data_IF_740568625544
#
_entry.id   IF_740568625544
#
_cell.length_a   1.000
_cell.length_b   1.000
_cell.length_c   1.000
_cell.angle_alpha   90.00
_cell.angle_beta   90.00
_cell.angle_gamma   90.00
#
_symmetry.space_group_name_H-M   'P 1'
#
loop_
_entity.id
_entity.type
_entity.pdbx_description
1 polymer ?
#
# COMPACT_ATOMS: atom_id res chain seq x y z
N UNK A 1 -1.44 8.94 -10.95
CA UNK A 1 -0.32 8.42 -10.13
C UNK A 1 -1.27 6.56 -9.73
N UNK A 2 -0.34 5.54 -10.54
CA UNK A 2 -0.90 4.22 -10.51
C UNK A 2 0.44 3.16 -9.96
N UNK A 3 -0.44 2.13 -9.68
CA UNK A 3 0.62 0.96 -9.18
C UNK A 3 1.36 0.43 -10.29
N UNK A 4 2.56 -0.06 -10.88
CA UNK A 4 3.37 0.01 -11.82
C UNK A 4 3.06 -2.05 -12.02
N UNK A 5 2.60 -2.48 -11.11
CA UNK A 5 2.37 -3.73 -10.98
C UNK A 5 0.83 -4.06 -11.38
N UNK A 6 0.33 -3.46 -11.81
CA UNK A 6 -1.43 -3.92 -11.92
C UNK A 6 -0.92 -4.73 -13.49
N UNK A 7 -2.65 -5.31 -13.59
CA UNK A 7 -2.90 -5.58 -14.76
C UNK A 7 -2.56 -5.05 -16.06
N UNK A 8 -2.29 -3.62 -15.82
CA UNK A 8 -2.34 -2.18 -16.95
C UNK A 8 -1.02 -2.20 -17.18
N UNK A 9 -0.24 -2.89 -16.65
CA UNK A 9 1.62 -2.67 -16.90
C UNK A 9 1.65 -2.36 -18.78
N UNK A 10 1.12 -3.56 -19.53
CA UNK A 10 1.09 -3.51 -20.49
C UNK A 10 0.01 -2.22 -21.50
N UNK A 11 -0.32 -1.67 -20.72
CA UNK A 11 -1.49 -0.48 -21.36
C UNK A 11 -0.58 0.83 -21.34
N UNK A 12 0.10 0.55 -20.59
CA UNK A 12 1.00 2.30 -20.38
C UNK A 12 2.29 2.26 -20.56
N UNK A 13 3.06 3.52 -20.86
CA UNK A 13 4.41 3.66 -20.84
C UNK A 13 4.26 4.52 -19.53
N UNK A 14 5.59 3.91 -18.81
CA UNK A 14 6.00 4.18 -17.22
C UNK A 14 6.80 5.21 -17.38
N UNK A 15 7.00 6.15 -16.05
CA UNK A 15 8.01 6.78 -15.89
C UNK A 15 7.71 6.44 -14.35
N UNK A 16 9.50 6.22 -13.42
CA UNK A 16 9.62 5.89 -12.62
C UNK A 16 9.65 4.10 -12.56
N UNK A 17 9.77 3.71 -11.56
CA UNK A 17 9.08 4.45 -9.96
C UNK A 17 9.83 5.38 -9.03
N UNK A 18 8.59 5.64 -8.67
CA UNK A 18 9.51 7.10 -7.56
C UNK A 18 9.17 7.00 -6.15
N UNK A 19 8.62 5.83 -5.79
CA UNK A 19 8.33 5.52 -4.18
C UNK A 19 7.38 3.69 -4.88
N UNK A 20 7.72 3.47 -3.68
CA UNK A 20 6.73 2.13 -3.25
C UNK A 20 5.77 2.60 -2.58
N UNK A 21 4.47 2.05 -2.76
CA UNK A 21 3.23 2.01 -1.58
C UNK A 21 3.06 0.21 -1.22
N UNK A 22 2.84 0.26 -0.13
CA UNK A 22 2.69 -0.28 1.30
C UNK A 22 1.11 -0.69 0.82
N UNK A 23 0.52 -2.34 0.73
CA UNK A 23 -0.54 -2.53 1.21
C UNK A 23 -0.56 -3.43 2.86
N UNK A 24 -1.08 -2.68 3.78
CA UNK A 24 -0.74 -3.36 4.81
C UNK A 24 -2.22 -3.80 5.87
N UNK A 25 -1.62 -4.51 6.96
CA UNK A 25 -2.48 -4.74 7.80
C UNK A 25 -2.55 -4.14 9.30
N UNK A 26 -3.36 -3.55 9.68
CA UNK A 26 -3.53 -2.67 10.86
C UNK A 26 -4.31 -3.58 11.90
N UNK A 27 -4.23 -2.94 13.16
CA UNK A 27 -4.63 -3.53 14.07
C UNK A 27 -5.51 -2.34 15.40
N UNK A 28 -5.93 -3.13 16.29
CA UNK A 28 -5.88 -2.11 17.64
C UNK A 28 -4.88 -2.39 18.42
N UNK A 29 -4.68 -1.13 18.86
CA UNK A 29 -3.41 -1.46 20.17
C UNK A 29 -2.98 -2.44 20.61
N UNK A 30 -4.06 -2.84 21.52
CA UNK A 30 -4.54 -4.16 22.57
C UNK A 30 -4.57 -5.70 22.01
N UNK A 31 -4.35 -5.54 20.49
CA UNK A 31 -4.54 -6.58 19.66
C UNK A 31 -3.62 -7.49 19.90
N UNK A 32 -3.82 -9.27 20.15
CA UNK A 32 -2.67 -10.14 19.80
C UNK A 32 -2.25 -10.47 18.83
N UNK A 33 -2.69 -9.88 17.19
CA UNK A 33 -2.29 -9.97 16.10
C UNK A 33 -1.11 -9.02 16.25
N UNK A 34 -0.05 -10.11 15.60
CA UNK A 34 1.53 -8.95 15.52
C UNK A 34 2.71 -9.78 13.94
N UNK A 35 1.62 -10.56 13.42
CA UNK A 35 1.92 -11.13 12.05
C UNK A 35 0.52 -11.39 11.55
N UNK A 36 0.97 -11.52 10.02
CA UNK A 36 -0.22 -12.13 9.17
C UNK A 36 -0.30 -13.59 9.20
N UNK A 37 0.25 -14.39 9.91
CA UNK A 37 0.16 -15.90 10.69
C UNK A 37 -0.83 -15.63 11.44
N UNK A 38 -1.27 -14.71 12.36
CA UNK A 38 -2.44 -14.57 13.42
C UNK A 38 -3.67 -14.03 12.90
N UNK A 39 -3.97 -13.81 11.61
CA UNK A 39 -5.21 -13.78 11.10
C UNK A 39 -5.86 -14.88 11.19
N UNK A 40 -5.60 -15.87 11.65
CA UNK A 40 -6.12 -17.29 11.27
C UNK A 40 -7.77 -17.27 12.31
N UNK A 41 -8.84 -17.57 12.11
CA UNK A 41 -9.60 -17.31 12.03
C UNK A 41 -10.31 -15.93 12.94
N UNK A 42 -9.48 -14.87 11.99
CA UNK A 42 -9.80 -13.49 12.46
C UNK A 42 -10.60 -12.77 11.36
N UNK A 43 -11.48 -11.48 11.22
CA UNK A 43 -12.24 -10.69 10.96
C UNK A 43 -11.46 -9.64 10.47
N UNK A 44 -11.87 -9.61 8.80
CA UNK A 44 -10.66 -8.56 8.22
C UNK A 44 -11.65 -7.38 7.59
N UNK A 45 -11.46 -6.20 7.75
CA UNK A 45 -12.32 -4.57 6.73
C UNK A 45 -11.09 -4.64 6.19
N UNK A 46 -11.76 -4.85 4.94
CA UNK A 46 -10.92 -3.52 3.64
C UNK A 46 -12.08 -3.21 2.79
N UNK A 47 -11.92 -2.25 1.80
CA UNK A 47 -12.36 -1.21 0.48
C UNK A 47 -12.80 -2.32 -0.35
N UNK A 48 -13.87 -2.10 -0.88
CA UNK A 48 -14.13 -2.82 -2.16
C UNK A 48 -13.67 -2.79 -2.90
N UNK A 49 -13.05 -3.66 -3.95
CA UNK A 49 -12.79 -3.41 -5.47
C UNK A 49 -10.91 -3.12 -5.04
N UNK A 50 -10.46 -2.90 -4.40
CA UNK A 50 -9.54 -2.56 -3.74
C UNK A 50 -7.97 -4.10 -3.63
N UNK A 51 -6.74 -3.64 -4.02
CA UNK A 51 -6.24 -4.79 -3.76
C UNK A 51 -5.86 -5.80 -2.49
N UNK A 52 -6.02 -5.22 -1.08
CA UNK A 52 -6.24 -6.05 0.04
C UNK A 52 -6.97 -6.68 -0.39
N UNK A 53 -8.26 -6.78 -0.98
CA UNK A 53 -9.89 -7.57 -0.68
C UNK A 53 -9.55 -8.55 -1.81
N UNK A 54 -8.74 -8.15 -3.18
CA UNK A 54 -8.29 -9.02 -4.24
C UNK A 54 -7.70 -10.47 -3.56
N UNK A 55 -6.47 -9.74 -2.56
CA UNK A 55 -5.19 -10.66 -2.34
C UNK A 55 -6.32 -11.14 -1.19
N UNK A 56 -7.21 -11.13 -0.07
CA UNK A 56 -7.64 -12.41 0.47
C UNK A 56 -9.00 -13.00 -0.11
N UNK A 57 -9.23 -12.12 -0.99
CA UNK A 57 -10.27 -13.59 -2.39
C UNK A 57 -9.45 -14.27 -2.63
N UNK A 58 -8.64 -14.20 -3.58
CA UNK A 58 -7.42 -14.98 -4.22
C UNK A 58 -6.91 -16.26 -3.38
N UNK A 59 -6.73 -16.30 -2.01
CA UNK A 59 -6.17 -17.11 -1.62
C UNK A 59 -4.82 -17.91 -1.88
N UNK A 60 -4.35 -17.14 -2.65
CA UNK A 60 -2.90 -17.44 -3.62
C UNK A 60 -1.71 -17.08 -1.92
N UNK A 61 -1.62 -16.34 -1.43
CA UNK A 61 -0.88 -15.89 -0.72
C UNK A 61 -0.59 -16.99 0.64
N UNK A 62 0.37 -17.63 0.39
CA UNK A 62 0.39 -18.88 1.57
C UNK A 62 0.80 -18.12 3.05
N UNK A 63 1.40 -16.77 3.10
CA UNK A 63 1.89 -16.12 4.47
C UNK A 63 0.20 -15.71 5.07
N UNK A 64 -0.81 -15.98 4.25
CA UNK A 64 -2.40 -15.73 5.08
C UNK A 64 -3.11 -16.72 5.25
N UNK A 65 -3.39 -17.15 6.52
CA UNK A 65 -3.97 -18.44 7.11
C UNK A 65 -5.74 -17.85 6.32
N UNK A 66 -6.32 -19.54 6.96
CA UNK A 66 -8.13 -19.24 6.34
C UNK A 66 -8.61 -17.72 7.41
N UNK A 67 -8.78 -16.83 7.26
CA UNK A 67 -9.56 -15.80 7.49
C UNK A 67 -11.17 -16.27 7.86
N UNK A 68 -12.11 -15.89 9.41
CA UNK A 68 -12.97 -16.25 9.27
C UNK A 68 -13.94 -15.83 8.28
N UNK A 69 -14.08 -14.22 8.09
CA UNK A 69 -14.70 -13.63 7.44
C UNK A 69 -14.20 -12.23 6.48
N UNK A 70 -14.51 -12.00 5.02
CA UNK A 70 -13.56 -10.75 5.02
C UNK A 70 -15.00 -9.68 4.72
N UNK A 71 -14.94 -8.63 5.64
CA UNK A 71 -15.86 -7.11 5.30
C UNK A 71 -15.59 -6.67 4.35
N UNK A 72 -15.56 -6.45 3.39
CA UNK A 72 -15.83 -5.51 2.21
C UNK A 72 -16.95 -4.32 2.26
N UNK A 73 -16.33 -2.83 2.72
CA UNK A 73 -17.19 -1.90 2.50
C UNK A 73 -16.53 -0.99 0.86
N UNK A 74 -17.63 -0.37 0.74
CA UNK A 74 -17.66 0.67 -0.85
C UNK A 74 -16.83 1.88 -0.20
N UNK A 75 -17.04 2.16 1.27
CA UNK A 75 -16.60 3.70 1.59
C UNK A 75 -15.00 3.03 2.08
N UNK A 76 -13.72 3.93 2.03
CA UNK A 76 -12.66 3.28 2.34
C UNK A 76 -12.54 3.77 4.05
N UNK A 77 -12.97 5.44 4.44
CA UNK A 77 -13.38 5.56 5.55
C UNK A 77 -14.20 4.64 6.73
N UNK A 78 -15.30 3.73 6.22
CA UNK A 78 -15.36 2.70 7.32
C UNK A 78 -15.00 1.48 7.66
N UNK A 79 -13.85 1.29 6.99
CA UNK A 79 -12.77 0.51 8.09
C UNK A 79 -12.37 0.67 9.03
N UNK A 80 -12.11 1.97 9.09
CA UNK A 80 -11.45 2.37 10.41
C UNK A 80 -12.25 2.22 11.57
N UNK A 81 -13.47 2.76 10.97
CA UNK A 81 -14.68 3.02 12.61
C UNK A 81 -15.09 1.11 13.13
N UNK A 82 -15.25 0.15 11.93
CA UNK A 82 -15.41 -1.23 12.10
C UNK A 82 -14.17 -2.03 12.74
N UNK A 83 -12.90 -1.49 12.94
CA UNK A 83 -11.95 -1.80 13.66
C UNK A 83 -12.05 -1.47 15.00
N UNK A 84 -11.99 0.26 15.44
CA UNK A 84 -12.16 1.22 16.52
C UNK A 84 -13.69 0.41 17.17
N UNK A 85 -14.19 -0.43 16.76
CA UNK A 85 -15.50 -0.88 17.66
C UNK A 85 -15.54 -2.07 17.63
N UNK A 86 -14.45 -2.60 17.48
CA UNK A 86 -14.37 -3.93 17.25
C UNK A 86 -15.42 -5.43 16.16
N UNK A 87 -15.65 -4.43 14.99
CA UNK A 87 -16.47 -5.19 14.06
C UNK A 87 -15.96 -5.84 13.49
N UNK A 88 -14.03 -5.42 13.37
CA UNK A 88 -13.60 -6.47 12.81
C UNK A 88 -11.99 -6.36 13.14
N UNK A 89 -11.36 -7.69 13.37
CA UNK A 89 -10.59 -7.83 14.35
C UNK A 89 -9.28 -7.18 13.75
N UNK A 90 -9.05 -7.01 12.54
CA UNK A 90 -8.39 -5.69 11.77
C UNK A 90 -8.76 -5.42 10.11
N UNK A 91 -7.93 -4.57 10.09
CA UNK A 91 -8.24 -3.74 8.43
C UNK A 91 -7.32 -3.94 7.61
N UNK A 92 -7.28 -3.60 6.25
CA UNK A 92 -6.34 -4.06 5.46
C UNK A 92 -6.70 -2.77 4.49
N UNK A 93 -5.71 -1.77 3.95
CA UNK A 93 -5.52 -0.64 3.04
C UNK A 93 -3.78 -0.41 2.95
N UNK A 94 -3.76 1.22 2.23
CA UNK A 94 -2.73 1.64 2.23
C UNK A 94 -2.22 2.14 3.09
N UNK A 95 -0.73 2.08 3.62
CA UNK A 95 -0.42 2.16 4.99
C UNK A 95 -0.05 3.31 4.82
N UNK A 96 0.07 4.81 4.00
CA UNK A 96 -0.26 5.47 4.07
C UNK A 96 -1.60 6.35 4.02
N UNK A 97 -2.38 6.00 3.52
CA UNK A 97 -4.20 5.98 4.10
C UNK A 97 -4.17 5.71 5.79
N UNK A 98 -3.98 4.64 6.31
CA UNK A 98 -4.06 4.39 7.76
C UNK A 98 -3.34 5.30 8.41
N UNK A 99 -2.03 5.23 8.87
CA UNK A 99 -1.35 7.06 8.75
C UNK A 99 -2.36 8.14 8.60
N UNK A 100 -2.52 8.96 7.52
CA UNK A 100 -3.35 9.78 7.09
C UNK A 100 -4.51 9.60 8.08
N UNK A 101 -5.57 9.01 8.52
CA UNK A 101 -6.28 8.44 9.20
C UNK A 101 -6.08 8.52 10.61
N UNK A 102 -5.02 8.11 11.04
CA UNK A 102 -4.44 8.07 12.45
C UNK A 102 -4.19 9.60 12.74
N UNK A 103 -3.56 10.28 12.18
CA UNK A 103 -3.10 11.88 11.94
C UNK A 103 -4.90 12.55 12.37
N UNK A 104 -5.35 12.42 11.67
CA UNK A 104 -6.83 13.29 11.20
C UNK A 104 -7.35 13.67 12.10
N UNK A 105 -7.67 12.10 12.71
CA UNK A 105 -8.99 11.58 13.78
C UNK A 105 -8.02 11.49 15.17
N UNK A 106 -6.76 11.50 15.45
CA UNK A 106 -6.02 11.53 16.63
C UNK A 106 -6.63 10.08 17.30
N UNK A 107 -6.35 8.65 16.40
CA UNK A 107 -6.60 7.60 16.59
C UNK A 107 -5.04 6.58 16.08
N UNK A 108 -5.17 6.04 17.51
CA UNK A 108 -3.89 5.09 17.18
C UNK A 108 -4.10 3.53 16.63
N UNK A 109 -3.44 2.80 16.02
CA UNK A 109 -3.53 1.68 15.55
C UNK A 109 -2.47 1.36 15.24
N UNK A 110 -1.88 0.45 15.88
CA UNK A 110 -0.75 -0.65 15.09
C UNK A 110 -0.78 -1.26 13.78
N UNK A 111 0.38 -1.34 12.99
CA UNK A 111 0.28 -1.51 11.44
C UNK A 111 1.40 -2.54 11.71
N UNK A 112 1.58 -3.62 11.18
CA UNK A 112 2.03 -4.70 11.17
C UNK A 112 3.34 -4.63 10.57
N UNK A 113 4.14 -5.20 10.71
CA UNK A 113 5.59 -4.94 10.07
C UNK A 113 5.80 -5.43 8.94
N UNK A 114 5.40 -6.91 8.58
CA UNK A 114 5.41 -7.27 7.35
C UNK A 114 3.51 -7.09 6.45
N UNK A 115 4.30 -6.55 5.51
CA UNK A 115 3.17 -6.07 4.02
C UNK A 115 2.54 -7.18 3.58
N UNK A 116 1.24 -6.93 3.01
CA UNK A 116 0.64 -8.08 2.62
C UNK A 116 1.05 -7.78 0.82
N UNK A 117 1.14 -6.78 0.56
CA UNK A 117 2.13 -6.51 -0.66
C UNK A 117 3.03 -4.81 -0.36
N UNK A 118 4.16 -5.34 -1.17
CA UNK A 118 4.44 -3.62 -1.84
C UNK A 118 4.60 -3.60 -3.32
N UNK A 119 4.32 -2.62 -3.70
CA UNK A 119 4.12 -1.99 -5.49
C UNK A 119 4.72 -0.83 -5.66
N UNK A 120 5.18 -0.91 -6.43
CA UNK A 120 6.24 0.83 -7.28
C UNK A 120 4.97 1.73 -7.82
N UNK A 121 5.55 2.64 -7.20
CA UNK A 121 4.44 3.68 -7.83
C UNK A 121 5.12 4.69 -9.22
N UNK A 122 4.30 5.01 -9.99
CA UNK A 122 4.83 5.58 -11.62
C UNK A 122 4.09 6.36 -12.34
N UNK A 123 4.20 7.00 -13.17
CA UNK A 123 3.69 8.03 -13.39
C UNK A 123 3.27 7.11 -15.00
N UNK A 124 1.95 7.15 -15.47
CA UNK A 124 1.36 6.25 -16.92
C UNK A 124 1.48 7.22 -17.73
N UNK A 125 1.95 7.20 -18.52
CA UNK A 125 1.14 8.05 -20.28
C UNK A 125 0.46 7.34 -21.30
N UNK A 126 0.34 8.11 -21.98
CA UNK A 126 -0.64 6.49 -23.03
C UNK A 126 0.83 5.77 -23.59
N UNK A 127 0.30 4.96 -24.12
CA UNK A 127 0.99 3.74 -24.77
C UNK A 127 1.54 3.87 -26.11
N UNK A 128 0.73 5.15 -26.98
CA UNK A 128 1.24 5.53 -28.34
C UNK A 128 1.52 7.05 -28.11
N UNK A 129 2.33 7.41 -27.21
CA UNK A 129 2.78 8.82 -26.74
C UNK A 129 4.27 8.18 -27.18
N UNK A 130 4.71 8.80 -28.16
CA UNK A 130 6.30 8.52 -29.10
C UNK A 130 7.36 10.08 -28.50
N UNK A 131 6.68 10.87 -27.61
CA UNK A 131 7.75 11.91 -27.11
C UNK A 131 9.15 11.78 -26.30
N UNK A 132 8.87 10.08 -25.84
CA UNK A 132 9.73 10.03 -24.91
C UNK A 132 10.04 10.87 -23.22
N UNK A 133 9.06 11.44 -23.12
CA UNK A 133 8.83 12.16 -21.74
C UNK A 133 9.12 10.94 -20.45
N UNK A 134 8.31 10.13 -20.54
CA UNK A 134 8.50 8.60 -19.61
C UNK A 134 10.29 8.20 -19.73
N UNK A 135 10.81 8.30 -20.43
CA UNK A 135 12.20 7.65 -19.88
C UNK A 135 12.84 9.34 -19.79
N UNK A 136 12.76 10.26 -20.06
CA UNK A 136 13.52 11.60 -19.48
C UNK A 136 12.84 11.58 -18.29
N UNK A 137 11.45 11.59 -17.77
CA UNK A 137 11.10 11.61 -16.59
C UNK A 137 12.04 10.59 -15.30
N UNK A 138 11.92 9.08 -16.00
CA UNK A 138 12.68 8.48 -15.18
C UNK A 138 13.90 8.28 -14.72
N UNK A 139 14.83 9.86 -16.07
CA UNK A 139 16.15 9.49 -15.87
C UNK A 139 16.29 10.71 -14.20
N UNK A 140 15.45 11.62 -14.28
CA UNK A 140 15.60 12.74 -13.44
C UNK A 140 15.31 12.36 -12.15
N UNK A 141 14.10 11.42 -11.76
CA UNK A 141 13.84 10.31 -10.76
C UNK A 141 14.78 9.89 -10.46
N UNK A 142 15.12 9.13 -10.89
CA UNK A 142 16.70 8.65 -10.67
C UNK A 142 17.72 9.04 -10.23
N UNK A 143 17.98 10.18 -10.60
CA UNK A 143 19.42 11.55 -10.54
C UNK A 143 18.45 12.17 -9.13
N UNK A 144 17.24 12.65 -9.17
CA UNK A 144 16.72 13.18 -7.44
C UNK A 144 17.02 12.15 -6.30
N UNK A 145 16.72 10.67 -6.70
CA UNK A 145 17.21 9.73 -5.93
C UNK A 145 18.22 9.49 -5.27
N UNK A 146 19.67 10.02 -6.40
CA UNK A 146 21.06 9.83 -5.87
C UNK A 146 21.16 11.00 -5.10
N UNK A 147 20.84 12.13 -5.74
CA UNK A 147 21.09 13.32 -5.32
C UNK A 147 20.31 13.52 -3.28
N UNK A 148 19.53 12.65 -3.54
CA UNK A 148 18.65 12.74 -1.73
C UNK A 148 17.69 13.77 -1.91
N UNK A 149 17.24 14.46 -3.05
CA UNK A 149 16.08 15.21 -3.14
C UNK A 149 14.83 14.73 -3.65
N UNK A 150 14.86 13.42 -3.68
CA UNK A 150 13.61 12.89 -3.46
C UNK A 150 13.23 12.62 -1.74
N UNK A 151 14.40 11.97 -1.28
CA UNK A 151 13.96 11.54 -0.21
C UNK A 151 13.82 12.93 0.82
N UNK A 152 14.26 14.19 0.65
CA UNK A 152 14.16 15.47 1.40
C UNK A 152 12.50 16.05 1.09
N UNK A 153 12.12 15.79 0.07
CA UNK A 153 10.80 15.79 -0.51
C UNK A 153 9.68 14.84 0.08
N UNK A 154 9.99 13.66 0.02
CA UNK A 154 9.06 12.75 0.34
C UNK A 154 9.33 12.88 2.19
N UNK A 155 10.28 13.23 2.89
CA UNK A 155 10.06 13.27 4.14
C UNK A 155 9.20 14.32 4.81
N UNK A 156 8.88 15.24 3.83
CA UNK A 156 7.96 16.60 4.27
C UNK A 156 6.61 16.02 4.78
N UNK A 157 6.27 14.91 3.99
CA UNK A 157 4.51 14.22 3.68
C UNK A 157 4.40 13.15 4.65
N UNK A 158 5.85 12.30 4.53
CA UNK A 158 5.32 10.72 4.86
C UNK A 158 6.93 10.56 5.93
N UNK A 159 6.67 10.60 7.07
CA UNK A 159 7.70 9.77 8.24
C UNK A 159 8.27 8.82 7.92
N UNK A 160 9.11 8.14 8.30
CA UNK A 160 10.45 7.24 7.48
C UNK A 160 10.31 7.05 6.28
N UNK A 161 10.66 8.02 5.26
CA UNK A 161 10.96 7.79 3.97
C UNK A 161 11.19 7.28 3.11
N UNK A 162 12.52 6.63 3.59
CA UNK A 162 13.79 5.42 3.61
C UNK A 162 12.38 4.34 2.94
N UNK A 163 11.09 3.72 3.92
CA UNK A 163 10.90 2.78 3.82
C UNK A 163 10.37 3.05 2.21
N UNK A 164 9.82 4.08 1.85
CA UNK A 164 9.43 3.99 0.50
C UNK A 164 10.01 4.30 -0.64
N UNK A 165 11.25 4.59 -0.40
CA UNK A 165 13.02 4.69 -1.47
C UNK A 165 12.91 3.14 -2.07
N UNK A 166 13.16 2.42 -1.07
CA UNK A 166 13.56 1.09 -1.59
C UNK A 166 13.18 0.59 -3.03
N UNK A 167 12.72 1.31 -3.65
CA UNK A 167 12.60 1.05 -5.45
C UNK A 167 12.92 0.23 -6.06
N UNK A 168 14.57 -0.03 -5.94
CA UNK A 168 15.38 -1.01 -6.82
C UNK A 168 15.71 -2.27 -6.70
N UNK A 169 14.60 -2.78 -4.94
CA UNK A 169 14.29 -4.17 -4.64
C UNK A 169 13.19 -4.56 -5.32
N UNK A 170 12.59 -4.27 -6.50
CA UNK A 170 11.59 -4.14 -6.71
C UNK A 170 11.68 -5.22 -8.26
N UNK A 171 10.86 -6.08 -8.30
CA UNK A 171 10.73 -7.11 -9.57
C UNK A 171 11.96 -7.78 -9.34
N UNK A 172 12.79 -8.39 -8.22
CA UNK A 172 13.55 -9.34 -8.39
C UNK A 172 12.80 -10.73 -7.67
#
# INVERSE_FOLDING_TARGET
EMCIRDSRENEYRWAGPYMTSRQVVAVNMESDIYSLEDLEGKTIAVQTTTRPEKIFLSKTDERIPAIRSLIALQKRELIYPFLSKGYADALAAHETAIRQYMEDYNIKFRILDEPLETVGLGVAFDKNDDRGIEKQLTEILNQMRNDGTEKKIISRYIPDADKYLEVDSYGK
#
